data_IF_128967593339
#
_entry.id   IF_128967593339
#
_cell.length_a   1.000
_cell.length_b   1.000
_cell.length_c   1.000
_cell.angle_alpha   90.00
_cell.angle_beta   90.00
_cell.angle_gamma   90.00
#
_symmetry.space_group_name_H-M   'P 1'
#
loop_
_entity.id
_entity.type
_entity.pdbx_description
1 polymer ?
#
# COMPACT_ATOMS: atom_id res chain seq x y z
N UNK A 1 30.19 -63.29 25.20
CA UNK A 1 28.80 -63.68 26.35
C UNK A 1 28.04 -62.46 26.32
N UNK A 2 26.45 -62.70 25.45
CA UNK A 2 25.16 -62.46 26.46
C UNK A 2 25.09 -61.07 26.98
N UNK A 3 24.34 -60.24 26.91
CA UNK A 3 22.72 -60.15 26.46
C UNK A 3 22.27 -58.52 26.10
N UNK A 4 21.19 -59.03 25.11
CA UNK A 4 20.22 -57.55 24.75
C UNK A 4 19.44 -57.91 25.80
N UNK A 5 18.53 -56.32 25.18
CA UNK A 5 17.34 -56.14 25.48
C UNK A 5 16.90 -54.70 25.34
N UNK A 6 16.14 -54.35 24.29
CA UNK A 6 15.08 -54.07 23.94
C UNK A 6 13.87 -53.93 24.41
N UNK A 7 12.99 -52.81 24.30
CA UNK A 7 11.88 -52.41 24.74
C UNK A 7 11.77 -51.07 24.23
N UNK A 8 11.50 -50.49 23.47
CA UNK A 8 10.12 -50.71 22.48
C UNK A 8 8.74 -49.56 23.54
N UNK A 9 8.84 -47.99 22.70
CA UNK A 9 7.52 -47.57 22.26
C UNK A 9 5.81 -47.58 23.65
N UNK A 10 5.61 -46.12 23.35
CA UNK A 10 4.04 -46.10 23.72
C UNK A 10 3.57 -44.94 23.30
N UNK A 11 2.86 -44.61 22.26
CA UNK A 11 1.84 -43.75 21.54
C UNK A 11 1.24 -43.29 22.83
N UNK A 12 0.42 -42.12 23.31
CA UNK A 12 -0.88 -41.67 23.62
C UNK A 12 -1.46 -41.01 23.37
N UNK A 13 -2.04 -41.00 22.12
CA UNK A 13 -3.33 -39.94 21.65
C UNK A 13 -3.93 -39.87 23.05
N UNK A 14 -4.25 -38.29 23.08
CA UNK A 14 -5.39 -37.54 24.08
C UNK A 14 -6.76 -37.05 23.02
N UNK A 15 -7.62 -38.10 22.94
CA UNK A 15 -9.12 -38.14 22.51
C UNK A 15 -9.97 -36.76 23.24
N UNK A 16 -10.23 -35.69 22.42
CA UNK A 16 -11.37 -34.66 22.77
C UNK A 16 -12.39 -35.47 23.19
N UNK A 17 -13.16 -34.67 24.73
CA UNK A 17 -14.83 -35.08 24.99
C UNK A 17 -15.32 -33.99 25.03
N UNK A 18 -16.97 -34.02 24.80
CA UNK A 18 -17.63 -33.15 24.39
C UNK A 18 -17.80 -32.00 25.46
N UNK A 19 -18.86 -30.44 24.46
CA UNK A 19 -18.82 -29.42 24.51
C UNK A 19 -20.59 -29.99 25.13
N UNK A 20 -21.32 -29.95 26.63
CA UNK A 20 -22.31 -30.14 26.88
C UNK A 20 -23.34 -28.67 26.82
N UNK A 21 -24.20 -29.03 26.14
CA UNK A 21 -25.52 -27.79 25.26
C UNK A 21 -26.26 -27.53 26.95
N UNK A 22 -26.51 -26.70 27.48
CA UNK A 22 -27.48 -26.07 28.96
C UNK A 22 -28.39 -25.01 27.99
N UNK A 23 -29.69 -25.49 27.75
CA UNK A 23 -30.67 -24.83 27.52
C UNK A 23 -31.05 -24.32 28.91
N UNK A 24 -31.68 -23.06 29.41
CA UNK A 24 -32.52 -22.52 30.27
C UNK A 24 -33.59 -21.59 29.55
N UNK A 25 -34.83 -21.96 29.48
CA UNK A 25 -35.93 -20.68 28.76
C UNK A 25 -36.17 -19.92 30.22
N UNK A 26 -36.23 -18.71 30.09
CA UNK A 26 -37.07 -18.17 31.15
C UNK A 26 -37.40 -16.69 30.90
N UNK A 27 -38.83 -16.28 30.96
CA UNK A 27 -39.67 -15.49 30.49
C UNK A 27 -39.71 -13.70 30.90
N UNK A 28 -39.71 -13.00 29.99
CA UNK A 28 -40.46 -11.82 30.69
C UNK A 28 -39.56 -10.54 31.02
N UNK A 29 -39.39 -9.06 30.78
CA UNK A 29 -40.17 -7.67 31.55
C UNK A 29 -39.37 -7.15 29.80
N UNK A 30 -40.07 -6.66 29.04
CA UNK A 30 -39.93 -5.46 28.11
C UNK A 30 -39.97 -4.23 28.52
N UNK A 31 -38.95 -3.49 28.72
CA UNK A 31 -38.86 -1.67 29.29
C UNK A 31 -38.93 -1.37 28.16
N UNK A 32 -40.49 -0.15 28.15
CA UNK A 32 -40.72 0.69 26.98
C UNK A 32 -39.34 1.53 26.78
N UNK A 33 -39.11 1.52 25.55
CA UNK A 33 -37.92 2.86 25.23
C UNK A 33 -38.70 3.78 24.57
N UNK A 34 -38.28 5.14 25.20
CA UNK A 34 -38.59 5.93 25.29
C UNK A 34 -38.31 6.70 24.18
N UNK A 35 -39.21 6.74 23.05
CA UNK A 35 -38.91 7.49 21.53
C UNK A 35 -38.83 9.00 21.79
N UNK A 36 -37.37 9.11 21.79
CA UNK A 36 -36.67 10.21 21.87
C UNK A 36 -36.63 10.82 20.34
N UNK A 37 -37.73 11.62 20.04
CA UNK A 37 -37.92 12.40 18.94
C UNK A 37 -36.82 13.27 18.38
N UNK A 38 -35.36 12.81 18.20
CA UNK A 38 -34.65 13.66 17.83
C UNK A 38 -34.74 14.36 16.20
N UNK A 39 -35.44 15.53 16.27
CA UNK A 39 -35.22 16.47 14.98
C UNK A 39 -34.32 16.13 13.42
N UNK A 40 -35.12 15.58 12.86
CA UNK A 40 -34.99 15.53 11.67
C UNK A 40 -33.47 16.88 11.11
N UNK A 41 -32.66 16.65 11.43
CA UNK A 41 -31.22 17.86 10.76
C UNK A 41 -31.74 17.54 9.25
N UNK A 42 -31.84 17.62 8.40
CA UNK A 42 -31.55 17.86 6.77
C UNK A 42 -30.36 18.44 6.51
N UNK A 43 -29.67 17.10 6.72
CA UNK A 43 -28.43 17.00 6.43
C UNK A 43 -28.20 17.38 4.96
N UNK A 44 -28.76 18.74 4.42
CA UNK A 44 -28.25 18.98 3.18
C UNK A 44 -27.18 18.52 2.81
N UNK A 45 -27.59 17.31 1.76
CA UNK A 45 -26.24 16.51 1.11
C UNK A 45 -24.79 17.40 0.33
N UNK A 46 -24.22 17.86 1.12
CA UNK A 46 -23.37 18.86 0.46
C UNK A 46 -22.65 18.07 -0.75
N UNK A 47 -23.27 18.41 -2.32
CA UNK A 47 -23.26 17.38 -3.11
C UNK A 47 -21.45 18.73 -3.39
N UNK A 48 -20.13 18.10 -2.97
CA UNK A 48 -18.81 18.56 -3.24
C UNK A 48 -18.92 17.49 -4.35
N UNK A 49 -19.80 18.26 -5.85
CA UNK A 49 -19.42 18.09 -7.16
C UNK A 49 -18.42 17.83 -7.24
N UNK A 50 -17.59 16.65 -8.24
CA UNK A 50 -16.15 16.70 -8.48
C UNK A 50 -15.51 17.76 -9.40
N UNK A 51 -16.68 18.79 -9.48
CA UNK A 51 -16.41 19.89 -10.39
C UNK A 51 -15.87 21.24 -9.19
N UNK A 52 -15.96 21.11 -7.85
CA UNK A 52 -15.45 21.76 -6.73
C UNK A 52 -13.70 21.58 -6.71
N UNK A 53 -13.16 20.75 -6.91
CA UNK A 53 -12.09 20.52 -7.07
C UNK A 53 -11.07 21.02 -8.14
N UNK A 54 -11.70 21.43 -9.64
CA UNK A 54 -10.71 21.13 -10.49
C UNK A 54 -11.77 23.18 -10.97
N UNK A 55 -10.73 23.79 -11.56
CA UNK A 55 -10.65 25.47 -11.91
C UNK A 55 -11.67 25.12 -13.29
N UNK A 56 -11.30 24.23 -14.23
CA UNK A 56 -11.79 23.91 -15.38
C UNK A 56 -12.50 22.63 -15.48
N UNK A 57 -13.82 22.40 -14.56
CA UNK A 57 -14.49 21.10 -14.86
C UNK A 57 -14.65 20.87 -16.19
N UNK A 58 -15.59 21.42 -16.88
CA UNK A 58 -15.81 20.89 -18.40
C UNK A 58 -14.67 20.84 -19.24
N UNK A 59 -13.51 21.91 -19.07
CA UNK A 59 -12.34 21.18 -20.07
C UNK A 59 -11.50 19.80 -19.56
N UNK A 60 -11.66 19.21 -18.81
CA UNK A 60 -11.44 17.95 -18.17
C UNK A 60 -12.20 16.73 -18.47
N UNK A 61 -13.52 16.58 -18.27
CA UNK A 61 -14.43 16.54 -18.72
C UNK A 61 -14.69 16.01 -20.53
N UNK A 62 -13.70 17.25 -21.05
CA UNK A 62 -13.68 17.40 -22.65
C UNK A 62 -12.22 15.59 -22.76
N UNK A 63 -11.34 16.57 -22.09
CA UNK A 63 -10.48 15.73 -22.06
C UNK A 63 -10.76 14.10 -21.67
N UNK A 64 -11.25 13.76 -20.88
CA UNK A 64 -11.23 12.89 -20.36
C UNK A 64 -11.94 11.64 -21.14
N UNK A 65 -13.25 12.51 -22.03
CA UNK A 65 -13.93 11.77 -23.31
C UNK A 65 -13.59 11.31 -23.73
N UNK A 66 -12.57 12.70 -24.96
CA UNK A 66 -11.66 12.24 -25.99
C UNK A 66 -10.53 10.86 -25.34
N UNK A 67 -10.17 10.43 -24.38
CA UNK A 67 -9.06 9.95 -23.94
C UNK A 67 -10.04 8.52 -23.73
N UNK A 68 -11.20 8.28 -23.46
CA UNK A 68 -11.89 6.99 -23.56
C UNK A 68 -12.27 6.83 -24.86
N UNK A 69 -12.67 7.40 -25.90
CA UNK A 69 -12.65 7.00 -27.38
C UNK A 69 -11.87 6.65 -27.83
N UNK A 70 -10.51 7.21 -27.18
CA UNK A 70 -8.89 6.80 -27.88
C UNK A 70 -8.81 5.24 -27.33
N UNK A 71 -7.97 4.95 -28.16
CA UNK A 71 -6.71 3.37 -27.71
C UNK A 71 -5.41 4.20 -27.03
N UNK A 72 -5.63 5.42 -26.60
CA UNK A 72 -4.42 5.73 -25.65
C UNK A 72 -4.40 5.70 -24.64
N UNK A 73 -3.62 4.85 -24.26
CA UNK A 73 -3.37 4.33 -22.70
C UNK A 73 -4.06 3.42 -21.95
N UNK A 74 -5.11 2.64 -23.54
CA UNK A 74 -5.33 1.18 -23.09
C UNK A 74 -6.67 1.13 -24.21
N UNK A 75 -7.96 0.13 -23.99
CA UNK A 75 -8.61 0.02 -25.30
C UNK A 75 -9.41 1.09 -24.92
N UNK A 76 -10.43 1.31 -26.24
CA UNK A 76 -11.29 2.53 -26.51
C UNK A 76 -12.49 1.95 -25.41
N UNK A 77 -13.34 3.29 -25.34
CA UNK A 77 -14.43 2.73 -24.32
C UNK A 77 -13.87 2.45 -22.87
N UNK A 78 -13.08 2.09 -22.43
CA UNK A 78 -12.37 1.54 -20.79
C UNK A 78 -11.71 2.84 -20.31
N UNK A 79 -11.96 2.97 -19.40
CA UNK A 79 -11.22 3.78 -17.98
C UNK A 79 -9.88 3.08 -17.72
N UNK A 80 -8.52 3.11 -17.73
CA UNK A 80 -7.31 2.47 -17.36
C UNK A 80 -6.47 3.87 -16.57
N UNK A 81 -5.79 2.75 -15.67
CA UNK A 81 -4.63 3.56 -14.61
C UNK A 81 -4.22 5.01 -15.78
N UNK A 82 -3.51 4.11 -17.01
CA UNK A 82 -2.38 5.33 -17.80
C UNK A 82 -3.73 6.03 -18.52
N UNK A 83 -4.20 5.85 -18.85
CA UNK A 83 -5.41 6.71 -18.84
C UNK A 83 -5.78 8.45 -18.03
N UNK A 84 -6.01 7.61 -16.90
CA UNK A 84 -5.77 8.82 -15.94
C UNK A 84 -4.62 9.76 -15.72
N UNK A 85 -3.53 9.15 -15.98
CA UNK A 85 -1.99 9.42 -15.87
C UNK A 85 -2.19 10.82 -16.90
N UNK A 86 -2.55 10.16 -18.44
CA UNK A 86 -2.80 10.85 -19.46
C UNK A 86 -3.93 12.50 -19.58
N UNK A 87 -4.65 12.22 -18.60
CA UNK A 87 -5.65 12.91 -18.20
C UNK A 87 -5.12 14.11 -17.27
N UNK A 88 -4.48 13.40 -16.16
CA UNK A 88 -4.12 14.51 -15.73
C UNK A 88 -2.94 15.71 -16.21
N UNK A 89 -1.82 14.85 -17.29
CA UNK A 89 -1.08 15.60 -18.05
C UNK A 89 -1.60 16.50 -18.46
N UNK A 90 -2.47 16.23 -19.76
CA UNK A 90 -3.31 16.57 -20.71
C UNK A 90 -3.91 18.08 -19.82
N UNK A 91 -4.64 18.02 -18.97
CA UNK A 91 -5.09 18.36 -17.81
C UNK A 91 -4.67 19.82 -17.87
N UNK A 92 -3.51 19.75 -17.11
CA UNK A 92 -2.34 20.60 -16.48
C UNK A 92 -1.60 21.48 -18.22
N UNK A 93 -1.76 20.99 -18.79
CA UNK A 93 -0.94 21.39 -20.04
C UNK A 93 -2.07 22.51 -20.51
N UNK A 94 -3.77 22.07 -21.00
CA UNK A 94 -4.01 22.65 -21.03
C UNK A 94 -5.23 23.85 -20.40
N UNK A 95 -4.16 24.52 -19.35
CA UNK A 95 -4.63 25.46 -18.42
C UNK A 95 -5.67 24.81 -17.29
N UNK A 96 -5.76 23.94 -17.20
CA UNK A 96 -6.64 23.26 -15.88
C UNK A 96 -5.96 22.78 -14.77
N UNK A 97 -6.18 23.05 -13.65
CA UNK A 97 -5.56 23.52 -12.10
C UNK A 97 -6.29 22.71 -11.58
N UNK A 98 -6.11 22.80 -10.11
CA UNK A 98 -6.98 22.34 -9.06
C UNK A 98 -7.30 23.50 -7.74
N UNK A 99 -7.72 23.54 -7.22
CA UNK A 99 -8.84 23.95 -6.13
C UNK A 99 -8.52 22.99 -4.57
N UNK A 100 -7.76 24.20 -4.30
CA UNK A 100 -7.70 23.77 -2.46
C UNK A 100 -6.37 23.57 -2.26
N UNK A 101 -5.56 23.48 -1.18
CA UNK A 101 -4.24 22.91 -0.35
C UNK A 101 -4.31 21.36 -0.88
N UNK A 102 -3.13 21.23 -1.55
CA UNK A 102 -2.47 19.30 -1.54
C UNK A 102 -3.03 19.25 -0.01
N UNK A 103 -3.25 18.04 0.44
CA UNK A 103 -3.83 17.05 1.50
C UNK A 103 -1.95 16.64 1.89
N UNK A 104 -2.11 16.68 3.32
CA UNK A 104 -0.74 15.77 4.23
C UNK A 104 -0.60 14.61 2.72
N UNK A 105 -1.66 13.57 2.85
CA UNK A 105 -0.92 12.19 1.86
C UNK A 105 -0.63 12.92 0.10
N UNK A 106 -1.36 14.21 -0.41
CA UNK A 106 -0.92 13.70 -1.45
C UNK A 106 0.31 15.28 -1.50
N UNK A 107 0.51 15.82 -0.36
CA UNK A 107 2.31 16.47 -0.18
C UNK A 107 2.94 14.93 -0.05
N UNK A 108 2.96 14.14 0.31
CA UNK A 108 3.54 13.07 0.80
C UNK A 108 3.60 12.08 -0.71
N UNK A 109 2.57 12.21 -1.61
CA UNK A 109 2.59 10.98 -2.70
C UNK A 109 3.85 11.72 -3.70
N UNK A 110 3.46 13.42 -3.96
CA UNK A 110 4.24 13.77 -4.73
C UNK A 110 5.49 14.14 -4.27
N UNK A 111 6.47 14.21 -2.77
CA UNK A 111 7.40 14.27 -2.49
C UNK A 111 7.93 12.68 -2.95
N UNK A 112 7.34 11.76 -2.47
CA UNK A 112 7.85 10.16 -2.42
C UNK A 112 7.90 9.91 -4.56
N UNK A 113 7.08 10.48 -5.70
CA UNK A 113 7.28 10.68 -6.73
C UNK A 113 8.32 11.37 -7.06
N UNK A 114 8.83 12.36 -6.60
CA UNK A 114 9.57 13.60 -6.82
C UNK A 114 11.08 12.77 -6.32
N UNK A 115 11.41 11.56 -5.66
CA UNK A 115 12.07 11.07 -5.00
C UNK A 115 12.67 10.70 -6.25
N UNK A 116 14.43 10.11 -6.35
CA UNK A 116 15.20 9.22 -7.42
C UNK A 116 15.24 7.71 -7.11
N UNK A 117 14.40 6.74 -6.99
CA UNK A 117 14.43 5.71 -6.43
C UNK A 117 15.31 5.09 -7.50
N UNK A 118 16.77 3.90 -6.92
CA UNK A 118 17.19 3.42 -7.84
C UNK A 118 18.32 2.48 -6.36
N UNK A 119 18.97 1.47 -7.16
CA UNK A 119 19.93 0.55 -6.97
C UNK A 119 21.09 1.25 -6.30
N UNK A 120 22.11 0.50 -5.97
CA UNK A 120 23.30 1.05 -5.59
C UNK A 120 24.30 1.89 -6.36
N UNK A 121 24.04 1.27 -7.80
CA UNK A 121 24.44 2.16 -9.15
C UNK A 121 23.71 2.67 -9.74
N UNK A 122 22.79 3.38 -8.82
CA UNK A 122 21.81 4.46 -9.49
C UNK A 122 20.41 3.75 -10.76
N UNK A 123 21.47 2.31 -11.52
CA UNK A 123 20.04 1.47 -11.99
C UNK A 123 18.47 1.71 -11.42
N UNK A 124 17.39 1.58 -12.65
CA UNK A 124 15.89 1.52 -12.28
C UNK A 124 16.10 0.07 -11.94
N UNK A 125 16.49 -1.04 -12.55
CA UNK A 125 16.32 -2.03 -12.82
C UNK A 125 16.60 -3.02 -11.35
N UNK A 126 16.23 -3.09 -10.40
CA UNK A 126 16.50 -4.02 -9.25
C UNK A 126 16.49 -5.15 -9.27
N UNK A 127 15.55 -6.13 -10.12
CA UNK A 127 15.46 -7.54 -10.50
C UNK A 127 15.93 -7.97 -11.14
N UNK A 128 17.43 -9.06 -11.26
CA UNK A 128 18.03 -9.93 -12.37
C UNK A 128 18.10 -11.50 -11.39
N UNK A 129 17.49 -11.90 -12.64
CA UNK A 129 17.36 -13.63 -12.37
C UNK A 129 16.71 -13.89 -11.33
N UNK A 130 17.22 -14.73 -9.97
CA UNK A 130 17.03 -15.10 -9.14
C UNK A 130 17.42 -13.70 -8.00
N UNK A 131 17.58 -12.67 -8.32
CA UNK A 131 18.65 -12.01 -7.34
C UNK A 131 17.92 -10.29 -7.41
N UNK A 132 17.30 -9.89 -6.36
CA UNK A 132 17.08 -8.27 -6.01
C UNK A 132 17.98 -7.57 -5.76
N UNK A 133 18.72 -6.23 -5.88
CA UNK A 133 19.27 -5.31 -5.60
C UNK A 133 18.37 -4.60 -4.33
N UNK A 134 18.97 -4.09 -3.43
CA UNK A 134 18.19 -3.02 -2.39
C UNK A 134 17.55 -1.78 -3.35
N UNK A 135 16.52 -1.29 -3.41
CA UNK A 135 15.70 -0.19 -3.54
C UNK A 135 15.75 0.81 -2.74
N UNK A 136 16.60 1.93 -2.60
CA UNK A 136 16.24 3.12 -1.82
C UNK A 136 16.48 4.27 -2.63
N UNK A 137 15.76 5.53 -1.91
CA UNK A 137 15.99 6.71 -2.41
C UNK A 137 17.45 7.29 -2.53
N UNK A 138 17.94 7.97 -3.82
CA UNK A 138 19.35 8.45 -4.12
C UNK A 138 20.09 9.30 -3.28
N UNK A 139 19.04 10.07 -2.44
CA UNK A 139 19.21 11.04 -0.73
C UNK A 139 19.44 9.81 0.26
N UNK A 140 18.88 8.78 0.07
CA UNK A 140 19.10 7.50 1.27
C UNK A 140 20.50 6.79 1.27
N UNK A 141 20.87 6.73 -0.08
CA UNK A 141 22.19 6.07 -0.91
C UNK A 141 23.08 7.16 -0.64
N UNK A 142 22.84 8.63 -0.32
CA UNK A 142 24.33 9.33 -0.12
C UNK A 142 24.31 9.77 1.08
N UNK A 143 23.92 9.56 2.00
CA UNK A 143 24.06 8.95 3.58
C UNK A 143 24.63 8.05 3.88
N UNK A 144 25.06 7.01 3.64
CA UNK A 144 25.27 5.56 3.79
C UNK A 144 26.96 5.70 3.29
N UNK A 145 27.80 5.02 3.98
CA UNK A 145 29.22 4.84 3.43
C UNK A 145 29.36 3.71 2.78
N UNK A 146 30.25 3.76 2.02
CA UNK A 146 30.08 2.69 0.87
C UNK A 146 30.22 1.34 1.59
N UNK A 147 30.66 1.03 2.71
CA UNK A 147 30.59 -0.61 3.26
C UNK A 147 29.34 -1.03 3.63
N UNK A 148 28.46 0.33 4.12
CA UNK A 148 26.90 0.67 4.88
C UNK A 148 26.05 0.10 3.30
N UNK A 149 26.80 0.94 1.76
CA UNK A 149 25.53 0.39 0.89
C UNK A 149 25.89 -0.57 0.29
N UNK A 150 26.71 -1.55 0.42
CA UNK A 150 27.45 -2.70 0.28
C UNK A 150 26.43 -3.97 0.84
N UNK A 151 26.55 -3.78 2.41
CA UNK A 151 25.87 -4.55 3.38
C UNK A 151 24.70 -4.55 3.55
N UNK A 152 24.12 -3.60 2.90
CA UNK A 152 22.60 -3.28 3.12
C UNK A 152 21.91 -4.14 1.68
N UNK A 153 22.66 -3.65 0.82
CA UNK A 153 22.71 -4.27 -1.09
C UNK A 153 22.68 -6.45 -1.12
N UNK A 154 23.74 -6.44 -0.14
CA UNK A 154 24.41 -7.94 -0.08
C UNK A 154 23.37 -8.66 0.80
N UNK A 155 22.99 -8.25 2.09
CA UNK A 155 21.75 -9.04 2.29
C UNK A 155 20.42 -8.63 1.63
N UNK A 156 19.92 -7.62 0.94
CA UNK A 156 19.14 -8.09 0.08
C UNK A 156 18.99 -9.14 -1.24
N UNK A 157 20.31 -9.12 -1.73
CA UNK A 157 20.38 -9.93 -2.81
C UNK A 157 20.22 -11.26 -2.57
N UNK A 158 21.16 -12.01 -1.09
CA UNK A 158 21.34 -13.19 -0.83
C UNK A 158 19.85 -14.00 -0.25
N UNK A 159 19.31 -12.91 0.67
CA UNK A 159 17.36 -13.12 0.65
C UNK A 159 16.96 -13.55 -0.20
N UNK A 160 16.61 -12.79 -1.53
CA UNK A 160 16.17 -12.53 -2.35
C UNK A 160 16.78 -13.85 -3.08
N UNK A 161 17.64 -14.32 -3.52
CA UNK A 161 18.42 -15.69 -3.87
C UNK A 161 17.81 -16.61 -3.45
N UNK A 162 17.41 -16.81 -1.96
CA UNK A 162 16.84 -18.14 -1.05
C UNK A 162 14.99 -17.61 -1.56
N UNK A 163 14.44 -17.11 -2.62
CA UNK A 163 13.32 -16.71 -2.24
C UNK A 163 12.43 -16.16 -1.46
N UNK A 164 13.66 -15.15 -0.73
CA UNK A 164 13.00 -14.20 0.47
C UNK A 164 12.42 -12.93 0.01
N UNK A 165 10.82 -12.67 -0.81
CA UNK A 165 10.54 -11.31 -1.13
C UNK A 165 10.83 -10.14 -0.34
N UNK A 166 10.43 -10.28 0.65
CA UNK A 166 10.29 -8.84 2.07
C UNK A 166 12.13 -9.44 2.93
N UNK A 167 13.04 -8.51 2.80
CA UNK A 167 14.33 -8.63 3.77
C UNK A 167 14.29 -7.02 4.54
N UNK A 168 14.12 -7.11 5.96
CA UNK A 168 14.64 -5.67 5.79
C UNK A 168 15.83 -4.66 5.88
N UNK A 169 15.67 -3.95 5.70
CA UNK A 169 16.81 -3.18 5.41
C UNK A 169 17.83 -3.14 6.66
N UNK A 170 18.97 -2.42 6.63
CA UNK A 170 19.86 -2.69 7.67
C UNK A 170 19.67 -1.24 8.18
N UNK A 171 20.28 -1.69 9.87
CA UNK A 171 19.77 -0.40 11.17
C UNK A 171 20.30 1.06 10.26
N UNK A 172 21.40 1.26 9.41
CA UNK A 172 21.92 2.39 9.06
C UNK A 172 21.01 2.37 7.71
N UNK A 173 20.79 1.75 6.46
CA UNK A 173 19.62 2.15 5.75
C UNK A 173 18.46 2.33 6.17
N UNK A 174 17.74 2.03 7.06
CA UNK A 174 16.40 2.37 7.79
C UNK A 174 16.57 3.72 8.13
N UNK A 175 18.04 4.09 9.04
CA UNK A 175 17.99 5.45 9.42
C UNK A 175 18.23 6.63 8.14
N UNK A 176 18.85 5.73 7.34
CA UNK A 176 19.16 6.93 5.94
C UNK A 176 17.91 6.98 5.60
N UNK A 177 16.95 6.13 5.11
CA UNK A 177 15.58 6.50 4.22
C UNK A 177 14.80 7.49 5.82
N UNK A 178 14.75 7.45 6.49
CA UNK A 178 13.74 7.78 7.99
C UNK A 178 14.60 9.44 7.72
N UNK A 179 16.09 9.72 7.38
CA UNK A 179 16.08 10.91 7.18
C UNK A 179 15.76 11.79 5.60
N UNK A 180 15.98 10.91 4.79
CA UNK A 180 15.66 11.39 3.43
C UNK A 180 14.02 11.83 3.19
N UNK A 181 13.44 10.96 4.22
CA UNK A 181 11.44 11.14 4.13
C UNK A 181 11.41 12.34 5.24
N UNK A 182 12.07 13.02 5.90
CA UNK A 182 11.91 14.08 6.39
C UNK A 182 12.19 15.36 5.54
N UNK A 183 11.09 15.74 4.97
CA UNK A 183 11.09 17.22 4.30
C UNK A 183 10.35 17.92 4.75
#
# INVERSE_FOLDING_TARGET
MVARKSTRASTRTRTMTPRKKRTVSRTSRAKPRRVNATSRRRVGARVTTASSRYTRPALRERIKKRLMAGTRGGRAGQWSARKAQLLATEYEKAGGGYRGRKTGTQKSMVAWTREAWGTRTGGTRARRGATTARYLPKEAWGRLSARQKQATDRRKRMASRRGQQYVANTPAARRARKMASRR
#
